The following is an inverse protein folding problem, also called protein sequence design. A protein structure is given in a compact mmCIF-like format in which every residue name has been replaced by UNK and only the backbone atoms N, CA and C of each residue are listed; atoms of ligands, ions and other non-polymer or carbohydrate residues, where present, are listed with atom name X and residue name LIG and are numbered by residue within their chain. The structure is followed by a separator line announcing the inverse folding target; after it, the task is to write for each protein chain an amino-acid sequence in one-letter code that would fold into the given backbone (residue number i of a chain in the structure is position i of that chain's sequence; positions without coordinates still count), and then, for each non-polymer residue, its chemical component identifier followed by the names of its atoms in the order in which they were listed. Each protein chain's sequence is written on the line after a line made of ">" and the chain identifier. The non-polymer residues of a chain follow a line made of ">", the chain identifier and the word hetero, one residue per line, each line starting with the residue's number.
data_IF_961038737829
#
_entry.id   IF_961038737829
#
_cell.length_a   1.000
_cell.length_b   1.000
_cell.length_c   1.000
_cell.angle_alpha   90.00
_cell.angle_beta   90.00
_cell.angle_gamma   90.00
#
_symmetry.space_group_name_H-M   'P 1'
#
loop_
_entity.id
_entity.type
_entity.pdbx_description
1 polymer ?
#
# COMPACT_ATOMS: atom_id res chain seq x y z
N UNK A 1 -49.75 -8.27 28.31
CA UNK A 1 -48.26 -8.27 28.30
C UNK A 1 -46.89 -8.46 26.66
N UNK A 2 -47.16 -7.85 25.95
CA UNK A 2 -47.17 -7.95 24.84
C UNK A 2 -46.20 -7.15 24.08
N UNK A 3 -45.04 -6.00 24.53
CA UNK A 3 -44.79 -5.39 23.92
C UNK A 3 -42.66 -5.42 24.48
N UNK A 4 -42.27 -6.30 24.74
CA UNK A 4 -40.83 -6.52 24.87
C UNK A 4 -39.77 -7.51 24.18
N UNK A 5 -40.27 -7.97 22.95
CA UNK A 5 -39.89 -8.99 21.93
C UNK A 5 -39.26 -8.04 20.46
N UNK A 6 -39.29 -6.40 20.30
CA UNK A 6 -39.24 -6.02 19.14
C UNK A 6 -37.53 -5.20 19.36
N UNK A 7 -37.49 -5.08 20.71
CA UNK A 7 -35.99 -4.45 21.09
C UNK A 7 -34.57 -5.05 20.80
N UNK A 8 -34.68 -6.19 20.27
CA UNK A 8 -33.25 -7.15 20.33
C UNK A 8 -33.23 -7.19 18.70
N UNK A 9 -33.57 -6.80 17.82
CA UNK A 9 -33.26 -7.02 15.98
C UNK A 9 -32.19 -5.70 15.69
N UNK A 10 -31.91 -5.09 16.18
CA UNK A 10 -31.02 -3.71 15.71
C UNK A 10 -29.34 -3.79 16.05
N UNK A 11 -29.06 -4.62 16.60
CA UNK A 11 -27.49 -4.94 17.03
C UNK A 11 -26.91 -6.08 15.84
N UNK A 12 -27.35 -5.60 14.59
CA UNK A 12 -26.27 -6.01 13.62
C UNK A 12 -25.44 -5.05 13.63
N UNK A 13 -24.15 -5.00 14.30
CA UNK A 13 -23.07 -4.88 14.25
C UNK A 13 -21.96 -4.69 13.35
N UNK A 14 -21.27 -4.16 12.15
CA UNK A 14 -21.35 -4.08 11.10
C UNK A 14 -19.56 -4.16 11.61
N UNK A 15 -19.00 -5.46 11.68
CA UNK A 15 -18.06 -6.01 12.30
C UNK A 15 -17.00 -5.48 10.75
N UNK A 16 -16.30 -4.01 10.56
CA UNK A 16 -15.36 -4.36 9.68
C UNK A 16 -14.65 -4.88 9.65
N UNK A 17 -14.08 -6.03 8.69
CA UNK A 17 -12.69 -6.46 8.36
C UNK A 17 -11.43 -5.39 7.93
N UNK A 18 -10.80 -6.07 8.55
CA UNK A 18 -9.59 -4.58 8.27
C UNK A 18 -8.21 -5.82 7.77
N UNK A 19 -7.32 -5.42 7.61
CA UNK A 19 -5.85 -6.09 7.05
C UNK A 19 -4.70 -5.23 7.48
N UNK A 20 -3.68 -5.70 7.85
CA UNK A 20 -2.55 -5.15 8.83
C UNK A 20 -1.27 -5.40 7.95
N UNK A 21 -0.47 -5.11 7.33
CA UNK A 21 0.98 -5.31 7.18
C UNK A 21 1.96 -5.82 8.15
N UNK A 22 2.06 -7.13 8.01
CA UNK A 22 3.33 -7.42 9.40
C UNK A 22 5.08 -6.98 9.16
N UNK A 23 5.06 -7.52 7.33
CA UNK A 23 6.54 -7.92 7.15
C UNK A 23 6.72 -6.53 5.56
N UNK A 24 7.18 -5.77 5.81
CA UNK A 24 8.53 -4.97 6.19
C UNK A 24 7.99 -4.54 7.84
N UNK A 25 6.61 -4.06 7.32
CA UNK A 25 5.82 -3.42 8.53
C UNK A 25 5.00 -1.89 7.85
N UNK A 26 3.57 -1.77 8.47
CA UNK A 26 3.25 -0.80 8.41
C UNK A 26 3.86 0.74 8.60
N UNK A 27 3.00 1.86 7.64
CA UNK A 27 3.32 3.32 8.87
C UNK A 27 2.80 3.44 10.34
N UNK A 28 2.07 2.71 10.67
CA UNK A 28 1.01 2.91 11.79
C UNK A 28 0.16 2.56 11.73
N UNK A 29 -0.54 2.53 12.75
CA UNK A 29 -2.08 1.66 13.23
C UNK A 29 -3.00 2.85 12.43
N UNK A 30 -3.60 2.09 11.64
CA UNK A 30 -4.85 2.72 10.84
C UNK A 30 -5.91 2.04 10.46
N UNK A 31 -6.44 0.79 11.24
CA UNK A 31 -7.95 0.18 12.26
C UNK A 31 -8.65 0.96 11.45
N UNK A 32 -8.90 2.40 12.35
CA UNK A 32 -10.10 3.04 12.24
C UNK A 32 -10.08 3.62 11.82
N UNK A 33 -9.01 3.84 10.52
CA UNK A 33 -9.71 4.73 9.32
C UNK A 33 -8.88 4.41 8.11
N UNK A 34 -9.12 2.69 7.56
CA UNK A 34 -7.89 1.83 6.63
C UNK A 34 -9.20 2.48 5.69
N UNK A 35 -10.56 2.54 5.22
CA UNK A 35 -11.23 3.65 4.72
C UNK A 35 -10.51 4.89 3.56
N UNK A 36 -10.32 5.72 4.40
CA UNK A 36 -9.87 6.80 4.18
C UNK A 36 -8.09 6.71 3.32
N UNK A 37 -8.32 7.10 1.94
CA UNK A 37 -6.38 6.77 1.14
C UNK A 37 -6.44 8.48 1.18
N UNK A 38 -4.55 8.47 1.21
CA UNK A 38 -4.28 7.14 0.93
C UNK A 38 -3.59 6.60 2.53
N UNK A 39 -2.69 5.81 2.64
CA UNK A 39 -2.36 5.01 3.90
C UNK A 39 -2.88 5.16 4.77
N UNK A 40 -4.65 4.98 4.64
CA UNK A 40 -5.46 4.45 5.87
C UNK A 40 -5.82 5.76 6.75
N UNK A 41 -5.57 6.76 5.82
CA UNK A 41 -5.77 8.06 6.69
C UNK A 41 -4.52 8.42 7.17
N UNK A 42 -3.17 8.23 7.14
CA UNK A 42 -1.98 8.10 8.16
C UNK A 42 -1.09 9.20 7.23
N UNK A 43 -1.77 10.83 7.18
CA UNK A 43 -0.61 11.60 6.44
C UNK A 43 0.48 12.06 6.70
N UNK A 44 1.50 11.07 7.75
CA UNK A 44 2.79 11.00 8.49
C UNK A 44 3.41 10.10 8.17
N UNK A 45 5.00 10.45 7.47
CA UNK A 45 5.21 9.34 7.35
C UNK A 45 5.91 8.78 8.74
N UNK A 46 5.92 7.29 8.97
CA UNK A 46 5.83 6.51 9.58
C UNK A 46 7.79 6.07 9.94
N UNK A 47 8.06 5.08 10.90
CA UNK A 47 9.12 4.16 10.70
C UNK A 47 9.36 3.45 9.04
N UNK A 48 10.57 3.81 8.63
CA UNK A 48 11.65 3.89 7.48
C UNK A 48 11.66 2.19 7.34
N UNK A 49 11.46 1.32 6.78
CA UNK A 49 11.64 -0.36 6.92
C UNK A 49 12.97 -0.47 5.90
N UNK A 50 13.77 -1.33 6.16
CA UNK A 50 15.19 -1.35 5.36
C UNK A 50 14.71 -2.66 4.47
N UNK A 51 14.88 -2.75 3.01
CA UNK A 51 14.64 -3.28 2.29
C UNK A 51 15.46 -3.15 1.29
N UNK A 52 15.40 -4.93 0.28
CA UNK A 52 16.12 -4.44 -1.15
C UNK A 52 15.83 -3.84 -2.20
N UNK A 53 16.57 -2.81 -3.09
CA UNK A 53 16.53 -2.09 -3.87
C UNK A 53 15.58 -2.90 -4.77
N UNK A 54 15.71 -4.28 -5.26
CA UNK A 54 15.05 -4.95 -6.44
C UNK A 54 14.21 -5.25 -6.20
N UNK A 55 13.69 -6.08 -4.81
CA UNK A 55 12.18 -6.73 -4.46
C UNK A 55 11.65 -6.66 -2.98
N UNK A 56 10.86 -6.78 -2.31
CA UNK A 56 10.60 -7.01 -1.08
C UNK A 56 9.11 -7.80 -0.98
N UNK A 57 9.23 -8.97 -0.04
CA UNK A 57 8.40 -9.21 0.76
C UNK A 57 7.05 -9.20 1.36
N UNK A 58 6.00 -9.04 1.07
CA UNK A 58 4.93 -8.44 1.45
C UNK A 58 3.82 -9.34 2.12
N UNK A 59 3.96 -9.41 3.84
CA UNK A 59 3.17 -9.93 4.33
C UNK A 59 1.57 -9.26 5.05
N UNK A 60 0.64 -9.61 4.70
CA UNK A 60 -0.09 -9.47 4.96
C UNK A 60 -1.29 -10.12 6.12
N UNK A 61 -2.35 -10.03 7.49
CA UNK A 61 -2.82 -10.04 7.74
C UNK A 61 -4.32 -9.67 7.40
N UNK A 62 -5.31 -10.71 6.65
CA UNK A 62 -6.42 -10.12 6.43
C UNK A 62 -7.43 -10.97 7.35
N UNK A 63 -8.63 -10.22 7.64
CA UNK A 63 -9.50 -10.62 7.93
C UNK A 63 -10.84 -10.80 7.22
N UNK A 64 -10.65 -10.49 5.90
CA UNK A 64 -11.32 -10.48 4.56
C UNK A 64 -11.24 -12.23 4.38
N UNK A 65 -12.42 -13.06 3.62
CA UNK A 65 -12.17 -14.30 3.23
C UNK A 65 -11.99 -14.09 1.74
N UNK A 66 -12.09 -12.87 1.14
CA UNK A 66 -11.99 -12.50 -0.35
C UNK A 66 -11.62 -10.69 -0.44
N UNK A 67 -10.78 -10.71 -1.21
CA UNK A 67 -10.25 -9.42 -1.53
C UNK A 67 -9.82 -8.91 -2.99
N UNK A 68 -10.06 -7.98 -3.17
CA UNK A 68 -9.34 -7.45 -4.83
C UNK A 68 -8.31 -6.45 -4.28
N UNK A 69 -6.52 -7.21 -4.09
CA UNK A 69 -5.12 -6.53 -3.64
C UNK A 69 -4.50 -5.70 -4.88
N UNK A 70 -4.12 -4.64 -4.68
CA UNK A 70 -3.47 -3.87 -5.09
C UNK A 70 -1.93 -3.33 -4.44
N UNK A 71 -0.62 -3.46 -4.90
CA UNK A 71 0.24 -2.95 -4.66
C UNK A 71 0.49 -1.79 -6.07
N UNK A 72 1.20 -0.15 -5.00
CA UNK A 72 1.47 0.84 -5.99
C UNK A 72 3.01 1.56 -5.31
N UNK A 73 3.42 2.27 -5.87
CA UNK A 73 4.79 3.10 -5.31
C UNK A 73 4.83 4.41 -5.43
N UNK A 74 5.40 4.81 -4.53
CA UNK A 74 5.71 6.70 -4.44
C UNK A 74 7.48 6.36 -3.91
N UNK A 75 7.88 6.93 -4.67
CA UNK A 75 9.44 7.50 -4.45
C UNK A 75 9.23 8.55 -4.22
N UNK A 76 10.33 8.95 -2.90
CA UNK A 76 10.40 10.15 -1.90
C UNK A 76 10.43 10.25 -0.76
N UNK A 77 10.47 11.26 0.12
CA UNK A 77 10.22 11.63 1.52
C UNK A 77 8.87 12.20 1.72
N UNK A 78 8.10 12.06 0.84
CA UNK A 78 6.47 12.84 0.85
C UNK A 78 5.22 12.28 0.66
N UNK A 79 5.69 11.42 0.46
CA UNK A 79 4.54 10.25 -0.26
C UNK A 79 3.32 9.77 0.93
N UNK A 80 2.31 10.21 0.23
CA UNK A 80 0.79 9.96 1.07
C UNK A 80 0.90 10.52 2.33
N UNK A 81 1.49 11.87 2.31
CA UNK A 81 1.39 12.94 3.22
C UNK A 81 0.61 14.20 3.35
N UNK A 82 -0.13 14.52 1.57
CA UNK A 82 -1.67 14.26 1.40
C UNK A 82 -2.76 13.83 1.77
N UNK A 83 -3.77 14.01 2.11
CA UNK A 83 -5.15 13.27 2.08
C UNK A 83 -6.09 13.52 1.12
N UNK A 84 -6.73 11.94 0.55
CA UNK A 84 -8.18 11.89 -0.66
C UNK A 84 -7.09 11.85 -2.20
N UNK A 85 -8.01 12.77 -2.66
CA UNK A 85 -6.97 12.30 -4.14
C UNK A 85 -5.48 12.54 -4.55
N UNK A 86 -5.35 14.23 -3.93
CA UNK A 86 -4.46 14.57 -3.91
C UNK A 86 -3.29 13.96 -3.21
N UNK A 87 -3.30 13.19 -2.52
CA UNK A 87 -2.26 12.23 -1.74
C UNK A 87 -2.08 10.95 -2.42
N UNK A 88 -3.32 10.46 -3.48
CA UNK A 88 -3.23 9.48 -3.86
C UNK A 88 -2.89 9.39 -5.41
N UNK A 89 -2.56 10.61 -5.76
CA UNK A 89 -1.80 11.00 -7.14
C UNK A 89 -0.31 10.49 -6.96
N UNK A 90 0.65 10.54 -5.67
CA UNK A 90 1.69 10.10 -5.42
C UNK A 90 1.84 8.65 -5.78
N UNK A 91 0.98 7.60 -5.65
CA UNK A 91 1.01 6.45 -6.13
C UNK A 91 0.86 6.00 -7.27
N UNK A 92 1.63 6.39 -8.33
CA UNK A 92 1.25 6.42 -9.51
C UNK A 92 1.18 4.94 -10.32
N UNK A 93 2.58 4.40 -10.10
CA UNK A 93 3.20 3.49 -10.61
C UNK A 93 2.49 2.56 -9.72
N UNK A 94 2.07 1.36 -10.16
CA UNK A 94 1.22 -0.05 -9.76
C UNK A 94 2.67 -0.72 -10.22
N UNK A 95 3.00 -1.73 -9.26
CA UNK A 95 3.72 -2.45 -9.14
C UNK A 95 3.42 -3.99 -9.03
N UNK A 96 2.26 -4.24 -8.87
CA UNK A 96 1.59 -5.76 -8.84
C UNK A 96 0.25 -5.30 -8.46
N UNK A 97 -0.48 -6.12 -9.07
CA UNK A 97 -1.91 -6.58 -9.09
C UNK A 97 -2.85 -5.55 -10.42
N UNK A 98 -4.26 -6.04 -10.26
CA UNK A 98 -5.14 -6.11 -9.40
C UNK A 98 -5.10 -7.68 -8.94
N UNK A 99 -5.07 -8.60 -7.68
CA UNK A 99 -5.25 -9.83 -7.77
C UNK A 99 -6.36 -10.05 -6.94
N UNK A 100 -6.79 -11.49 -6.85
CA UNK A 100 -8.05 -11.92 -6.10
C UNK A 100 -7.59 -12.15 -5.03
N UNK A 101 -7.55 -12.19 -3.54
CA UNK A 101 -6.82 -12.52 -2.67
C UNK A 101 -8.28 -13.51 -1.67
N UNK A 102 -8.02 -15.07 -1.06
CA UNK A 102 -8.89 -15.68 -1.40
C UNK A 102 -8.25 -16.03 0.39
N UNK A 103 -9.37 -16.10 1.28
CA UNK A 103 -9.27 -16.82 2.45
C UNK A 103 -8.45 -15.43 3.38
N UNK A 104 -8.87 -15.97 4.52
CA UNK A 104 -8.64 -15.55 5.64
C UNK A 104 -7.61 -15.61 6.59
N UNK A 105 -6.18 -15.02 6.64
CA UNK A 105 -5.20 -14.98 7.37
C UNK A 105 -4.09 -14.50 6.96
N UNK A 106 -2.81 -15.34 7.04
CA UNK A 106 -2.09 -14.67 6.23
C UNK A 106 -1.98 -14.92 5.02
N UNK A 107 -1.17 -13.47 4.33
CA UNK A 107 -0.86 -13.54 2.94
C UNK A 107 0.12 -13.24 1.90
N UNK A 108 0.85 -13.74 1.82
CA UNK A 108 2.23 -13.48 1.62
C UNK A 108 2.71 -12.79 -0.09
N UNK A 109 2.65 -11.61 -0.51
CA UNK A 109 3.17 -11.78 -1.37
C UNK A 109 4.79 -11.43 -1.92
N UNK A 110 5.21 -12.75 -2.21
CA UNK A 110 6.57 -13.24 -2.32
C UNK A 110 7.38 -12.15 -3.40
N UNK A 111 8.74 -11.65 -3.06
CA UNK A 111 9.16 -10.56 -4.02
C UNK A 111 8.28 -9.58 -4.96
N UNK A 112 7.83 -8.98 -4.13
CA UNK A 112 7.38 -7.68 -4.80
C UNK A 112 8.11 -6.81 -5.44
N UNK A 113 8.31 -6.68 -6.94
CA UNK A 113 9.37 -6.06 -7.75
C UNK A 113 8.99 -4.60 -7.17
N UNK A 114 10.20 -4.26 -7.32
CA UNK A 114 10.30 -2.56 -6.48
C UNK A 114 10.85 -1.38 -8.15
N UNK A 115 12.21 -2.72 -8.43
CA UNK A 115 12.63 -1.90 -9.84
C UNK A 115 14.22 -2.25 -9.60
N UNK A 116 14.97 -1.30 -9.78
CA UNK A 116 16.48 -1.37 -9.39
C UNK A 116 16.61 -0.37 -8.70
N UNK A 117 16.00 0.36 -7.59
CA UNK A 117 16.14 1.21 -6.36
C UNK A 117 17.80 1.11 -5.53
N UNK A 118 18.28 2.25 -5.40
CA UNK A 118 19.68 2.68 -4.92
C UNK A 118 19.64 2.87 -3.79
N UNK A 119 20.73 2.29 -2.81
CA UNK A 119 20.88 2.28 -1.73
C UNK A 119 20.56 4.20 -1.02
N UNK A 120 20.02 4.10 0.30
CA UNK A 120 19.27 5.29 0.78
C UNK A 120 18.38 5.65 -0.06
N UNK A 121 18.25 5.18 -1.12
CA UNK A 121 17.00 5.59 -2.01
C UNK A 121 14.98 5.47 -1.23
N UNK A 122 14.69 6.24 -0.70
CA UNK A 122 13.16 6.53 0.07
C UNK A 122 12.30 6.29 -0.66
N UNK A 123 11.06 5.62 -0.33
CA UNK A 123 9.29 5.74 -0.84
C UNK A 123 8.70 5.06 -0.16
N UNK A 124 7.55 5.10 -0.50
CA UNK A 124 6.36 3.91 0.33
C UNK A 124 5.23 3.20 -1.13
N UNK A 125 5.77 1.74 -0.74
CA UNK A 125 4.59 0.84 -0.73
C UNK A 125 2.84 0.86 -0.37
N UNK A 126 1.98 1.64 -1.52
CA UNK A 126 0.70 1.15 -0.91
C UNK A 126 -0.02 -0.07 -1.45
N UNK A 127 -0.53 -0.51 -0.42
CA UNK A 127 -1.61 -1.35 -0.29
C UNK A 127 -2.54 -0.97 -0.41
N UNK A 128 -3.56 -1.46 -1.61
CA UNK A 128 -4.93 -1.33 -1.52
C UNK A 128 -5.78 -2.31 -1.51
N UNK A 129 -6.66 -2.66 -0.39
CA UNK A 129 -7.55 -3.79 -0.91
C UNK A 129 -8.77 -3.84 -1.03
N UNK A 130 -9.44 -4.09 -1.76
CA UNK A 130 -11.39 -3.57 -2.17
C UNK A 130 -11.84 -5.22 -1.54
N UNK A 131 -12.63 -4.75 -0.85
CA UNK A 131 -13.29 -5.96 0.00
C UNK A 131 -15.18 -5.32 -0.23
N UNK A 132 -16.06 -6.52 0.56
CA UNK A 132 -17.38 -6.50 0.62
C UNK A 132 -17.86 -4.87 1.16
N UNK A 133 -16.80 -4.30 1.89
CA UNK A 133 -16.62 -3.14 3.07
C UNK A 133 -16.33 -1.95 2.45
N UNK A 134 -15.68 -2.03 1.42
CA UNK A 134 -15.12 -0.97 0.42
C UNK A 134 -13.69 -1.07 0.03
N UNK A 135 -12.94 0.30 -0.01
CA UNK A 135 -11.63 0.37 -0.62
C UNK A 135 -10.77 0.60 0.85
N UNK A 136 -9.85 -0.26 1.13
CA UNK A 136 -8.93 -0.26 2.44
C UNK A 136 -7.89 0.15 2.31
N UNK A 137 -6.74 0.96 2.67
CA UNK A 137 -5.78 1.51 2.36
C UNK A 137 -4.64 1.21 3.96
N UNK A 138 -3.65 1.21 3.49
CA UNK A 138 -2.22 0.34 4.17
C UNK A 138 -0.75 0.99 3.34
N UNK A 139 -0.19 1.16 4.18
CA UNK A 139 1.47 1.98 3.75
C UNK A 139 2.90 1.43 4.42
N UNK A 140 3.44 0.80 3.31
CA UNK A 140 4.94 0.82 3.95
C UNK A 140 6.16 1.49 3.62
N UNK A 141 6.10 2.07 4.64
CA UNK A 141 7.54 3.43 4.40
C UNK A 141 8.83 2.43 4.37
N UNK A 142 9.72 2.79 3.32
CA UNK A 142 10.90 2.23 3.42
C UNK A 142 12.21 2.93 2.88
N UNK A 143 13.16 2.48 3.49
CA UNK A 143 14.73 2.58 2.54
C UNK A 143 15.17 2.29 2.17
N UNK A 144 16.06 1.63 1.05
CA UNK A 144 16.75 0.98 0.22
C UNK A 144 18.10 1.16 1.07
N UNK A 145 18.50 -0.44 1.38
CA UNK A 145 19.45 -1.22 1.95
C UNK A 145 19.50 -2.61 0.83
N UNK A 146 20.21 -2.20 -0.34
CA UNK A 146 20.69 -3.77 -0.91
C UNK A 146 21.73 -4.65 0.06
N UNK A 147 21.99 -4.34 1.23
CA UNK A 147 22.75 -5.46 2.08
C UNK A 147 21.49 -6.50 2.85
N UNK A 148 20.32 -5.73 2.51
CA UNK A 148 19.25 -6.85 3.43
C UNK A 148 18.72 -7.81 1.83
N UNK A 149 18.33 -8.53 2.61
CA UNK A 149 17.96 -9.96 1.87
C UNK A 149 16.71 -9.58 1.38
N UNK A 150 16.31 -9.96 -0.44
CA UNK A 150 15.14 -9.60 -0.67
C UNK A 150 14.00 -10.47 -0.30
N UNK A 151 14.11 -11.60 0.32
CA UNK A 151 13.31 -12.41 0.74
C UNK A 151 13.60 -13.05 2.29
N UNK A 152 12.20 -13.00 3.18
CA UNK A 152 11.97 -12.90 4.42
C UNK A 152 11.28 -14.23 4.83
N UNK A 153 11.75 -15.14 5.91
CA UNK A 153 11.21 -16.95 6.08
C UNK A 153 9.63 -16.56 6.85
N UNK A 154 9.48 -15.69 7.05
CA UNK A 154 7.94 -15.04 7.76
C UNK A 154 7.22 -15.05 6.86
N UNK A 155 7.62 -14.70 5.44
CA UNK A 155 6.12 -14.75 4.32
C UNK A 155 6.22 -16.07 4.09
N UNK A 156 4.87 -16.70 4.45
CA UNK A 156 4.23 -17.43 4.07
C UNK A 156 2.53 -17.38 4.01
N UNK A 157 1.93 -18.19 3.53
CA UNK A 157 0.50 -18.22 3.31
C UNK A 157 -0.08 -19.20 4.50
N UNK A 158 -1.42 -18.21 5.39
CA UNK A 158 -2.27 -19.49 6.23
C UNK A 158 -2.82 -20.86 5.33
N UNK A 159 -3.13 -21.70 5.52
CA UNK A 159 -3.47 -22.83 5.33
C UNK A 159 -5.53 -22.07 4.54
N UNK A 160 -5.07 -22.35 3.52
CA UNK A 160 -6.04 -22.26 3.02
C UNK A 160 -6.15 -20.52 2.21
N UNK A 161 -5.26 -19.95 2.43
CA UNK A 161 -5.13 -18.20 1.74
C UNK A 161 -4.00 -18.60 0.30
N UNK A 162 -4.52 -17.99 -0.51
CA UNK A 162 -4.09 -18.37 -1.81
C UNK A 162 -4.29 -16.81 -2.35
N UNK A 163 -3.57 -16.53 -3.60
CA UNK A 163 -4.07 -15.80 -4.58
C UNK A 163 -3.95 -16.31 -6.48
N UNK A 164 -5.00 -15.45 -6.61
CA UNK A 164 -5.71 -15.62 -8.45
C UNK A 164 -5.36 -14.42 -9.45
N UNK A 165 -4.64 -14.30 -10.23
CA UNK A 165 -4.73 -13.30 -11.56
C UNK A 165 -6.28 -13.10 -12.22
N UNK A 166 -6.28 -11.82 -12.27
CA UNK A 166 -8.04 -11.43 -12.37
C UNK A 166 -7.86 -11.42 -13.92
N UNK A 167 -8.38 -12.27 -14.48
CA UNK A 167 -8.37 -12.29 -15.75
C UNK A 167 -9.24 -11.58 -17.05
N UNK A 168 -9.49 -10.45 -16.20
CA UNK A 168 -9.93 -9.54 -17.51
C UNK A 168 -8.96 -8.60 -17.73
N UNK A 169 -8.18 -8.42 -19.06
CA UNK A 169 -7.42 -7.06 -19.38
C UNK A 169 -7.94 -5.42 -18.85
N UNK A 170 -8.86 -5.66 -18.37
CA UNK A 170 -9.73 -4.66 -17.74
C UNK A 170 -9.56 -4.29 -16.34
N UNK A 171 -9.28 -5.10 -15.57
CA UNK A 171 -9.22 -4.98 -14.20
C UNK A 171 -8.50 -3.75 -14.12
N UNK A 172 -9.50 -2.81 -13.88
CA UNK A 172 -8.89 -0.98 -13.43
C UNK A 172 -8.47 -1.11 -12.46
N UNK A 173 -7.10 -0.11 -12.54
CA UNK A 173 -6.16 0.11 -11.21
C UNK A 173 -7.04 0.66 -10.09
N UNK A 174 -7.05 -0.10 -8.78
CA UNK A 174 -7.87 0.35 -8.06
C UNK A 174 -8.47 1.84 -7.19
N UNK A 175 -7.21 2.57 -7.58
CA UNK A 175 -7.51 3.86 -6.84
C UNK A 175 -7.84 4.76 -7.55
N UNK A 176 -9.00 4.17 -8.87
CA UNK A 176 -9.80 5.41 -9.29
C UNK A 176 -11.05 4.79 -8.97
N UNK A 177 -12.20 4.25 -7.81
CA UNK A 177 -13.13 4.28 -7.29
C UNK A 177 -13.30 5.21 -6.35
N UNK A 178 -13.14 5.86 -7.01
CA UNK A 178 -13.61 7.59 -5.77
C UNK A 178 -15.20 8.02 -6.25
N UNK A 179 -16.17 6.72 -6.39
CA UNK A 179 -17.59 6.92 -6.71
C UNK A 179 -18.48 7.57 -5.14
N UNK A 180 -18.99 8.32 -4.80
CA UNK A 180 -19.53 8.48 -4.25
C UNK A 180 -20.89 7.96 -4.17
N UNK A 181 -21.79 7.50 -3.65
CA UNK A 181 -22.79 6.93 -3.51
C UNK A 181 -23.85 7.68 -3.80
N UNK A 182 -24.33 8.82 -4.52
CA UNK A 182 -25.07 9.71 -4.96
C UNK A 182 -26.21 9.34 -5.80
N UNK A 183 -27.32 8.02 -5.51
CA UNK A 183 -28.23 7.56 -6.68
C UNK A 183 -29.24 8.99 -6.57
N UNK A 184 -29.04 9.35 -7.76
CA UNK A 184 -29.60 10.60 -8.39
C UNK A 184 -30.82 9.95 -9.10
N UNK A 185 -32.16 10.39 -8.29
CA UNK A 185 -33.55 10.44 -8.81
C UNK A 185 -33.75 11.90 -9.53
N UNK A 186 -33.77 11.63 -10.42
CA UNK A 186 -33.76 13.09 -11.51
C UNK A 186 -35.32 13.84 -11.09
N UNK A 187 -35.50 15.03 -11.15
CA UNK A 187 -36.67 15.94 -11.89
C UNK A 187 -36.10 16.80 -12.52
N UNK A 188 -36.77 17.15 -13.81
CA UNK A 188 -36.44 18.47 -14.82
C UNK A 188 -37.38 19.44 -14.44
N UNK A 189 -37.16 20.53 -14.39
CA UNK A 189 -37.57 21.58 -14.64
C UNK A 189 -36.70 22.85 -14.52
N UNK A 190 -36.51 23.95 -15.05
CA UNK A 190 -36.72 24.61 -16.45
C UNK A 190 -37.41 25.95 -16.32
N UNK A 191 -36.74 26.55 -17.00
CA UNK A 191 -36.44 28.40 -17.77
C UNK A 191 -35.95 29.09 -16.87
N UNK A 192 -34.72 29.69 -17.67
CA UNK A 192 -34.45 31.09 -18.12
C UNK A 192 -34.98 32.79 -17.15
N UNK A 193 -33.97 33.18 -16.88
CA UNK A 193 -33.53 34.33 -16.77
C UNK A 193 -32.91 35.18 -16.47
N UNK A 194 -32.84 36.82 -17.47
CA UNK A 194 -31.10 37.40 -17.42
C UNK A 194 -31.63 38.73 -16.70
N UNK A 195 -30.10 39.21 -16.10
CA UNK A 195 -29.79 40.49 -16.19
C UNK A 195 -28.93 40.54 -14.74
N UNK A 196 -27.55 41.15 -15.61
CA UNK A 196 -26.68 42.06 -15.18
C UNK A 196 -26.62 43.05 -14.19
N UNK A 197 -24.96 42.84 -14.12
CA UNK A 197 -24.11 43.68 -13.35
C UNK A 197 -24.33 45.09 -12.13
N UNK A 198 -23.79 44.75 -11.61
CA UNK A 198 -22.58 46.25 -11.11
C UNK A 198 -21.27 45.98 -9.98
N UNK A 199 -20.62 47.01 -10.03
CA UNK A 199 -19.21 46.65 -9.71
C UNK A 199 -19.12 47.65 -8.29
N UNK A 200 -18.21 47.39 -8.10
CA UNK A 200 -17.21 48.77 -6.97
C UNK A 200 -15.95 47.38 -6.63
N UNK A 201 -14.72 48.54 -6.66
CA UNK A 201 -13.55 48.45 -6.51
C UNK A 201 -13.11 48.71 -4.96
N UNK A 202 -11.87 48.69 -4.07
CA UNK A 202 -10.98 49.33 -3.43
C UNK A 202 -9.78 48.53 -3.24
N UNK A 203 -8.32 49.43 -3.88
CA UNK A 203 -7.20 49.14 -3.61
C UNK A 203 -6.78 49.56 -1.96
N UNK A 204 -5.71 48.63 -1.53
CA UNK A 204 -4.34 49.45 -1.18
C UNK A 204 -3.64 48.30 -0.19
N UNK A 205 -2.51 47.77 -0.38
CA UNK A 205 -1.17 48.18 -0.34
C UNK A 205 -0.29 48.86 0.84
N UNK A 206 0.39 47.80 1.10
CA UNK A 206 2.09 47.99 2.13
C UNK A 206 2.65 47.59 2.71
N UNK A 207 3.70 47.02 3.06
CA UNK A 207 5.13 47.11 3.47
C UNK A 207 4.52 46.33 5.30
N UNK A 208 6.05 45.88 6.02
CA UNK A 208 7.73 45.79 5.43
C UNK A 208 8.24 45.34 6.74
N UNK A 209 9.22 44.47 6.98
CA UNK A 209 10.43 44.76 8.02
C UNK A 209 10.09 43.63 8.90
N UNK A 210 11.06 42.91 8.91
CA UNK A 210 12.59 42.25 9.72
C UNK A 210 12.31 41.68 10.97
N UNK A 211 13.33 41.16 11.27
CA UNK A 211 13.75 40.50 12.49
C UNK A 211 14.64 39.46 12.71
N UNK A 212 15.99 39.47 13.06
CA UNK A 212 17.39 38.73 13.26
C UNK A 212 16.93 37.18 13.61
N UNK A 213 17.88 36.28 13.24
CA UNK A 213 19.36 35.94 13.39
C UNK A 213 19.53 35.69 15.16
N UNK A 214 19.80 34.11 15.38
CA UNK A 214 20.65 33.70 15.98
C UNK A 214 21.97 32.54 15.73
N UNK A 215 23.16 32.59 15.74
CA UNK A 215 24.49 31.78 15.29
C UNK A 215 25.38 30.98 17.07
N UNK A 216 25.30 29.74 16.69
CA UNK A 216 26.27 29.33 16.98
C UNK A 216 26.45 27.55 17.61
N UNK A 217 27.54 26.72 16.65
CA UNK A 217 28.82 26.70 17.08
C UNK A 217 29.32 25.97 17.73
N UNK A 218 30.28 24.02 16.65
CA UNK A 218 30.65 23.95 17.84
C UNK A 218 30.13 21.95 18.23
N UNK A 219 30.89 20.45 17.91
CA UNK A 219 32.56 20.33 17.39
C UNK A 219 31.76 18.82 17.41
N UNK A 220 32.28 18.18 16.06
CA UNK A 220 33.51 16.90 16.47
C UNK A 220 33.72 15.85 17.19
N UNK A 221 33.95 14.79 17.19
CA UNK A 221 34.79 13.67 17.04
C UNK A 221 34.62 12.38 17.32
N UNK A 222 35.20 11.69 16.41
CA UNK A 222 35.47 10.24 16.54
C UNK A 222 34.23 9.33 17.01
N UNK A 223 34.34 7.62 16.81
CA UNK A 223 35.56 6.79 15.70
C UNK A 223 35.17 5.92 16.25
N UNK A 224 35.70 4.85 15.16
CA UNK A 224 36.07 3.26 15.16
C UNK A 224 34.85 2.15 15.81
N UNK A 225 34.14 1.44 14.68
CA UNK A 225 34.43 -0.08 14.50
C UNK A 225 34.56 -0.43 15.21
N UNK A 226 34.30 -1.88 15.72
CA UNK A 226 34.41 -3.27 15.41
C UNK A 226 33.48 -4.41 14.76
N UNK A 227 34.48 -5.28 14.21
CA UNK A 227 33.81 -6.01 13.25
C UNK A 227 32.98 -7.34 14.02
N UNK A 228 32.25 -8.59 14.00
CA UNK A 228 32.35 -10.17 14.09
C UNK A 228 31.56 -10.45 13.01
N UNK A 229 32.62 -11.33 12.84
CA UNK A 229 31.55 -12.47 12.02
C UNK A 229 31.18 -13.67 12.36
N UNK A 230 30.44 -14.37 11.66
CA UNK A 230 29.85 -15.80 11.48
C UNK A 230 28.94 -16.08 10.61
N UNK A 231 29.40 -17.11 9.73
CA UNK A 231 29.97 -18.33 9.48
C UNK A 231 28.61 -19.01 8.86
N UNK A 232 28.72 -19.02 7.32
CA UNK A 232 27.71 -19.67 6.17
C UNK A 232 27.73 -21.31 6.46
N UNK A 233 26.40 -22.04 6.75
CA UNK A 233 25.77 -23.43 6.90
C UNK A 233 25.06 -23.16 5.46
N UNK A 234 25.58 -23.60 3.96
CA UNK A 234 24.70 -24.83 3.20
C UNK A 234 23.26 -25.50 3.70
N UNK A 235 22.29 -25.77 3.06
CA UNK A 235 21.37 -26.57 3.02
C UNK A 235 20.61 -26.45 1.65
N UNK A 236 20.69 -27.69 0.85
CA UNK A 236 20.09 -27.51 -0.43
C UNK A 236 18.24 -27.68 -0.60
N UNK A 237 17.73 -26.96 -1.65
CA UNK A 237 16.59 -27.91 -2.55
C UNK A 237 15.40 -28.33 -1.84
N UNK A 238 14.24 -27.90 -1.96
CA UNK A 238 12.94 -28.57 -2.95
C UNK A 238 11.91 -27.91 -2.98
N UNK A 239 12.01 -27.39 -4.34
CA UNK A 239 10.24 -27.34 -4.68
C UNK A 239 8.97 -26.31 -3.93
N UNK A 240 8.44 -25.65 -4.79
CA UNK A 240 8.74 -24.93 -5.92
C UNK A 240 8.00 -23.73 -6.25
N UNK A 241 8.54 -22.19 -6.36
CA UNK A 241 7.74 -21.34 -6.89
C UNK A 241 8.29 -20.80 -7.86
N UNK A 242 6.90 -20.07 -9.04
CA UNK A 242 6.52 -19.36 -10.15
C UNK A 242 7.47 -18.19 -9.70
N UNK A 243 8.68 -18.79 -10.72
CA UNK A 243 9.42 -17.38 -11.58
C UNK A 243 8.69 -16.72 -12.79
N UNK A 244 8.25 -15.63 -12.33
CA UNK A 244 8.28 -14.66 -13.88
C UNK A 244 9.34 -13.96 -14.26
N UNK A 245 9.88 -14.24 -15.14
CA UNK A 245 11.39 -13.86 -15.64
C UNK A 245 10.68 -12.69 -16.65
N UNK A 246 10.66 -11.78 -17.20
CA UNK A 246 10.35 -10.47 -18.21
C UNK A 246 10.41 -11.62 -19.72
N UNK A 247 8.88 -11.86 -19.94
CA UNK A 247 8.66 -11.72 -20.96
C UNK A 247 8.68 -12.68 -22.04
N UNK A 248 8.86 -13.56 -21.70
CA UNK A 248 8.34 -15.18 -22.51
C UNK A 248 8.01 -16.21 -22.15
N UNK A 249 6.42 -16.53 -22.60
CA UNK A 249 5.81 -17.76 -21.54
C UNK A 249 6.69 -18.96 -22.24
N UNK A 250 7.63 -19.22 -21.98
CA UNK A 250 8.25 -20.60 -22.21
C UNK A 250 7.47 -21.95 -21.52
N UNK A 251 6.86 -23.01 -22.52
CA UNK A 251 6.47 -24.26 -21.65
C UNK A 251 7.27 -24.95 -22.19
N UNK A 252 7.98 -26.09 -21.30
CA UNK A 252 8.50 -26.80 -20.95
C UNK A 252 8.66 -27.93 -19.75
N UNK A 253 8.32 -28.78 -19.62
CA UNK A 253 8.44 -30.02 -19.98
C UNK A 253 9.28 -31.01 -19.91
N UNK A 254 9.13 -31.67 -18.76
CA UNK A 254 9.91 -32.89 -17.62
C UNK A 254 10.54 -33.98 -18.69
N UNK A 255 11.32 -33.78 -18.75
CA UNK A 255 11.96 -34.95 -19.55
C UNK A 255 13.27 -36.06 -18.54
N UNK A 256 12.55 -36.87 -17.89
CA UNK A 256 13.37 -37.15 -16.71
C UNK A 256 14.04 -38.53 -17.73
N UNK A 257 15.40 -38.43 -17.61
CA UNK A 257 16.81 -39.04 -17.93
C UNK A 257 17.32 -39.87 -17.38
N UNK A 258 16.69 -41.13 -16.46
CA UNK A 258 17.19 -41.64 -16.02
C UNK A 258 19.07 -42.29 -16.20
N UNK A 259 19.65 -42.25 -15.75
CA UNK A 259 21.36 -42.38 -15.03
C UNK A 259 21.88 -43.49 -15.72
N UNK A 260 23.10 -43.44 -16.34
CA UNK A 260 23.71 -44.19 -17.03
C UNK A 260 24.19 -45.08 -15.53
N UNK A 261 24.32 -45.90 -15.53
CA UNK A 261 25.39 -47.48 -15.48
C UNK A 261 24.85 -49.15 -15.74
#
# INVERSE_FOLDING_TARGET
>A
MQLSALALATLLATANAHFTVYYPGWRGDSHPTQTQGPCGGLNKIGERFKVNGKSVDVLLKTSHTSAITEYRLCLGDDCGTKSGSDGQKDFSKVLYGPINELGAGNFCMPGLPLGDLKDGQKGTIQVIMQAVDGNLYNCIDFEVDNSVDAFNAVCKNSTGVSAEAISNANAGSLAENTQGSGNSSGHAHGSSGSGSASASKTDSKSSAASGSASATSAAASSAASSAAASASATEEKNSGSLAYVNGALAIGGVVAAALLI
#
